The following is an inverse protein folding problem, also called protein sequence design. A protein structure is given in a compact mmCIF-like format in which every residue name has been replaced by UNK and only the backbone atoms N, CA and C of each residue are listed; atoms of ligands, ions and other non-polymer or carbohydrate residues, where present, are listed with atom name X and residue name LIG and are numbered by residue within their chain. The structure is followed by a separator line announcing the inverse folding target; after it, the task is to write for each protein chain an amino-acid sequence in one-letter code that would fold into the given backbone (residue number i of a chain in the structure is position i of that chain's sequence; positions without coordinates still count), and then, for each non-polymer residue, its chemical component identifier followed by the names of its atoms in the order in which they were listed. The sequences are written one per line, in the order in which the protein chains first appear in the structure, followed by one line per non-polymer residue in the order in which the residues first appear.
data_IF_340424665960
#
_entry.id   IF_340424665960
#
_cell.length_a   1.000
_cell.length_b   1.000
_cell.length_c   1.000
_cell.angle_alpha   90.00
_cell.angle_beta   90.00
_cell.angle_gamma   90.00
#
_symmetry.space_group_name_H-M   'P 1'
#
loop_
_entity.id
_entity.type
_entity.pdbx_description
1 polymer ?
#
# COMPACT_ATOMS: atom_id res chain seq x y z
N UNK A 1 -17.16 17.97 -21.59
CA UNK A 1 -16.75 17.39 -20.31
C UNK A 1 -16.07 18.37 -19.20
N UNK A 2 -16.59 18.75 -17.92
CA UNK A 2 -16.03 19.56 -16.82
C UNK A 2 -14.67 19.71 -16.83
N UNK A 3 -13.60 20.72 -16.78
CA UNK A 3 -12.46 20.64 -16.12
C UNK A 3 -12.02 19.69 -15.06
N UNK A 4 -13.05 19.56 -14.70
CA UNK A 4 -12.78 18.74 -12.95
C UNK A 4 -12.81 17.38 -13.68
N UNK A 5 -13.70 17.21 -14.23
CA UNK A 5 -13.52 15.67 -15.03
C UNK A 5 -12.73 15.07 -15.98
N UNK A 6 -11.85 15.97 -16.46
CA UNK A 6 -11.13 15.87 -16.96
C UNK A 6 -9.48 15.61 -15.92
N UNK A 7 -9.44 16.18 -15.11
CA UNK A 7 -8.50 16.49 -14.11
C UNK A 7 -8.45 15.45 -13.14
N UNK A 8 -9.78 14.92 -13.02
CA UNK A 8 -9.95 13.40 -11.89
C UNK A 8 -9.63 12.36 -12.87
N UNK A 9 -10.04 12.26 -14.25
CA UNK A 9 -9.26 11.35 -14.80
C UNK A 9 -7.88 11.02 -14.90
N UNK A 10 -7.21 11.69 -15.54
CA UNK A 10 -5.17 11.89 -15.15
C UNK A 10 -5.07 11.56 -13.83
N UNK A 11 -5.88 11.99 -12.35
CA UNK A 11 -4.76 11.89 -11.03
C UNK A 11 -5.75 10.90 -10.36
N UNK A 12 -6.86 10.27 -11.29
CA UNK A 12 -7.69 9.08 -10.11
C UNK A 12 -6.70 8.02 -9.99
N UNK A 13 -5.76 7.35 -11.07
CA UNK A 13 -4.96 6.32 -10.34
C UNK A 13 -3.77 6.46 -10.11
N UNK A 14 -3.30 7.76 -9.37
CA UNK A 14 -2.27 7.96 -8.65
C UNK A 14 -2.95 8.17 -7.00
N UNK A 15 -3.89 8.48 -6.41
CA UNK A 15 -4.77 8.19 -5.66
C UNK A 15 -5.13 7.07 -5.50
N UNK A 16 -5.79 6.04 -6.15
CA UNK A 16 -5.90 4.67 -6.53
C UNK A 16 -5.02 3.88 -5.66
N UNK A 17 -3.48 4.23 -6.44
CA UNK A 17 -2.51 3.22 -5.96
C UNK A 17 -2.28 3.48 -4.65
N UNK A 18 -1.79 5.16 -4.07
CA UNK A 18 -1.83 5.17 -2.60
C UNK A 18 -2.70 4.64 -1.64
N UNK A 19 -4.07 4.58 -2.35
CA UNK A 19 -5.29 3.85 -1.13
C UNK A 19 -4.55 2.61 -1.32
N UNK A 20 -4.70 1.45 -2.35
CA UNK A 20 -4.07 0.00 -2.57
C UNK A 20 -2.40 -0.02 -1.63
N UNK A 21 -1.83 0.62 -1.49
CA UNK A 21 -0.44 0.48 -0.51
C UNK A 21 -0.97 0.74 0.82
N UNK A 22 -1.56 1.59 0.95
CA UNK A 22 -2.54 1.87 2.28
C UNK A 22 -3.24 0.97 3.00
N UNK A 23 -4.20 0.38 2.28
CA UNK A 23 -4.58 -0.98 2.43
C UNK A 23 -3.78 -2.06 2.99
N UNK A 24 -2.90 -2.42 1.57
CA UNK A 24 -2.31 -3.33 2.14
C UNK A 24 -1.28 -3.65 3.25
N UNK A 25 -0.67 -2.78 3.32
CA UNK A 25 0.20 -2.38 4.39
C UNK A 25 -0.43 -1.87 5.86
N UNK A 26 -1.90 -1.86 6.28
CA UNK A 26 -2.35 -1.64 7.28
C UNK A 26 -3.16 -2.47 7.42
N UNK A 27 -3.44 -3.75 6.38
CA UNK A 27 -4.38 -4.67 6.86
C UNK A 27 -3.92 -5.94 6.42
N UNK A 28 -3.27 -6.07 5.55
CA UNK A 28 -2.65 -7.61 4.67
C UNK A 28 -1.57 -7.97 5.26
N UNK A 29 -0.91 -7.01 5.79
CA UNK A 29 0.21 -7.24 6.77
C UNK A 29 0.31 -7.68 7.66
N UNK A 30 -0.65 -7.63 8.22
CA UNK A 30 -0.86 -7.39 9.70
C UNK A 30 -1.65 -9.18 9.50
N UNK A 31 -2.10 -9.96 8.68
CA UNK A 31 -2.49 -11.28 9.15
C UNK A 31 -1.56 -12.25 8.94
N UNK A 32 -0.21 -11.79 8.65
CA UNK A 32 1.41 -12.83 8.55
C UNK A 32 2.32 -12.01 9.18
N UNK A 33 1.55 -11.40 10.63
CA UNK A 33 2.32 -11.15 11.59
C UNK A 33 3.84 -12.09 12.26
N UNK A 34 2.45 -13.18 12.38
CA UNK A 34 3.90 -14.29 13.18
C UNK A 34 4.80 -14.41 11.90
N UNK A 35 4.54 -14.81 10.71
CA UNK A 35 5.94 -14.98 9.54
C UNK A 35 6.34 -13.92 9.94
N UNK A 36 5.64 -12.97 9.61
CA UNK A 36 7.03 -11.40 9.72
C UNK A 36 8.45 -11.72 10.64
N UNK A 37 7.83 -11.53 11.80
CA UNK A 37 8.70 -12.22 13.03
C UNK A 37 10.11 -13.04 12.56
N UNK A 38 10.06 -14.25 11.97
CA UNK A 38 10.69 -14.75 11.24
C UNK A 38 11.70 -14.79 10.17
N UNK A 39 10.57 -13.38 8.92
CA UNK A 39 11.73 -13.10 7.94
C UNK A 39 12.51 -11.64 8.22
N UNK A 40 13.43 -12.01 7.08
CA UNK A 40 14.46 -10.63 7.33
C UNK A 40 14.52 -10.69 5.85
N UNK A 41 14.53 -9.40 5.32
CA UNK A 41 15.30 -8.49 4.61
C UNK A 41 16.54 -7.95 4.51
N UNK A 42 17.52 -8.03 3.35
CA UNK A 42 19.26 -7.40 3.83
C UNK A 42 19.82 -7.27 4.69
N UNK A 43 19.54 -8.89 5.72
CA UNK A 43 20.23 -8.99 7.05
C UNK A 43 19.30 -8.77 8.03
N UNK A 44 18.08 -7.56 7.91
CA UNK A 44 17.03 -6.97 9.23
C UNK A 44 15.88 -7.87 9.01
N UNK A 45 15.69 -8.06 10.50
CA UNK A 45 14.35 -8.44 10.91
C UNK A 45 12.90 -7.71 10.09
N UNK A 46 12.06 -8.08 9.67
CA UNK A 46 10.94 -7.76 8.82
C UNK A 46 9.97 -6.82 10.28
N UNK A 47 10.22 -7.43 11.18
CA UNK A 47 9.33 -7.07 12.23
C UNK A 47 10.09 -7.82 13.76
N UNK A 48 9.83 -7.11 14.81
CA UNK A 48 10.18 -7.46 16.69
C UNK A 48 8.88 -8.30 17.23
#
# INVERSE_FOLDING_TARGET
MSNKDAYWNKTKNHMIVTLVLWAFFSLVIFMFGSELNTMSFLGYPLAY
#
